data_IF_713233825785
#
_entry.id   IF_713233825785
#
_cell.length_a   1.000
_cell.length_b   1.000
_cell.length_c   1.000
_cell.angle_alpha   90.00
_cell.angle_beta   90.00
_cell.angle_gamma   90.00
#
_symmetry.space_group_name_H-M   'P 1'
#
loop_
_entity.id
_entity.type
_entity.pdbx_description
1 polymer ?
#
# COMPACT_ATOMS: atom_id res chain seq x y z
N UNK A 1 -52.29 -3.06 -22.54
CA UNK A 1 -50.80 -2.83 -22.56
C UNK A 1 -49.97 -2.16 -22.71
N UNK A 2 -50.49 -1.24 -21.59
CA UNK A 2 -49.92 -0.53 -20.66
C UNK A 2 -48.82 -0.69 -19.96
N UNK A 3 -49.23 -2.08 -18.93
CA UNK A 3 -48.53 -3.07 -17.74
C UNK A 3 -47.20 -3.29 -18.26
N UNK A 4 -47.17 -3.89 -19.38
CA UNK A 4 -45.93 -4.80 -19.98
C UNK A 4 -44.71 -3.67 -19.57
N UNK A 5 -44.52 -3.00 -20.40
CA UNK A 5 -43.93 -1.73 -20.67
C UNK A 5 -43.44 -1.14 -19.30
N UNK A 6 -44.30 -1.45 -17.83
CA UNK A 6 -43.88 -0.73 -16.73
C UNK A 6 -43.21 -1.59 -16.12
N UNK A 7 -43.11 -2.99 -16.27
CA UNK A 7 -42.62 -4.22 -15.65
C UNK A 7 -41.23 -3.78 -16.29
N UNK A 8 -40.97 -4.33 -17.78
CA UNK A 8 -39.49 -4.16 -18.55
C UNK A 8 -39.05 -2.98 -17.99
N UNK A 9 -39.27 -1.75 -17.80
CA UNK A 9 -38.60 -0.57 -17.41
C UNK A 9 -37.95 -0.76 -15.93
N UNK A 10 -39.03 -1.31 -14.94
CA UNK A 10 -38.58 -1.79 -13.57
C UNK A 10 -37.75 -2.97 -13.70
N UNK A 11 -37.39 -3.89 -14.47
CA UNK A 11 -36.57 -4.48 -14.96
C UNK A 11 -35.26 -4.73 -15.55
N UNK A 12 -35.21 -3.16 -15.97
CA UNK A 12 -33.61 -3.28 -16.22
C UNK A 12 -32.98 -1.96 -15.63
N UNK A 13 -33.83 -0.54 -14.46
CA UNK A 13 -33.54 -0.59 -13.61
C UNK A 13 -32.88 -1.22 -12.73
N UNK A 14 -33.72 -2.29 -12.22
CA UNK A 14 -33.04 -3.19 -11.14
C UNK A 14 -31.66 -4.08 -11.76
N UNK A 15 -31.77 -4.62 -12.77
CA UNK A 15 -30.57 -4.51 -13.61
C UNK A 15 -29.08 -4.05 -13.30
N UNK A 16 -29.42 -3.00 -13.43
CA UNK A 16 -27.99 -1.70 -13.00
C UNK A 16 -27.88 -1.23 -12.21
N UNK A 17 -28.37 -1.26 -10.62
CA UNK A 17 -28.51 -1.32 -9.72
C UNK A 17 -27.88 -2.48 -9.18
N UNK A 18 -27.30 -3.54 -9.79
CA UNK A 18 -26.52 -4.34 -9.35
C UNK A 18 -25.19 -4.52 -9.71
N UNK A 19 -24.43 -3.32 -9.57
CA UNK A 19 -22.99 -3.31 -9.56
C UNK A 19 -22.70 -4.12 -8.19
N UNK A 20 -22.18 -5.65 -8.50
CA UNK A 20 -21.68 -6.54 -7.52
C UNK A 20 -20.51 -5.70 -7.39
N UNK A 21 -20.43 -5.28 -6.06
CA UNK A 21 -18.68 -4.59 -5.68
C UNK A 21 -17.76 -6.08 -5.84
N UNK A 22 -17.37 -6.46 -6.92
CA UNK A 22 -16.33 -6.91 -7.15
C UNK A 22 -15.05 -7.36 -5.83
N UNK A 23 -15.69 -8.37 -5.09
CA UNK A 23 -14.88 -8.72 -4.26
C UNK A 23 -13.55 -8.76 -4.42
N UNK A 24 -12.95 -7.61 -3.48
CA UNK A 24 -11.44 -7.35 -3.78
C UNK A 24 -11.11 -8.52 -2.46
N UNK A 25 -10.71 -9.57 -3.74
CA UNK A 25 -9.83 -10.53 -3.36
C UNK A 25 -8.47 -10.90 -3.72
N UNK A 26 -7.91 -10.74 -2.37
CA UNK A 26 -6.28 -10.86 -2.92
C UNK A 26 -5.50 -12.21 -3.04
N UNK A 27 -5.72 -12.63 -4.58
CA UNK A 27 -5.67 -13.74 -4.79
C UNK A 27 -4.17 -13.91 -5.11
N UNK A 28 -3.46 -13.23 -5.47
CA UNK A 28 -2.31 -13.16 -6.11
C UNK A 28 -1.65 -12.20 -4.64
N UNK A 29 0.50 -13.13 -4.97
CA UNK A 29 0.78 -12.98 -3.83
C UNK A 29 1.51 -11.01 -3.66
N UNK A 30 1.20 -10.82 -5.61
CA UNK A 30 2.03 -9.25 -5.44
C UNK A 30 1.07 -8.42 -4.87
N UNK A 31 -0.56 -9.05 -4.93
CA UNK A 31 -1.73 -7.85 -4.20
C UNK A 31 -1.02 -7.76 -2.93
N UNK A 32 -0.41 -8.71 -1.98
CA UNK A 32 -0.40 -8.90 -0.82
C UNK A 32 0.59 -7.53 -0.21
N UNK A 33 1.48 -7.39 -1.14
CA UNK A 33 3.19 -6.80 -1.62
C UNK A 33 2.53 -5.46 -1.61
N UNK A 34 1.92 -5.31 -3.02
CA UNK A 34 1.00 -3.72 -3.53
C UNK A 34 0.41 -3.00 -2.09
N UNK A 35 -0.26 -4.01 -1.34
CA UNK A 35 -1.11 -3.34 -0.35
C UNK A 35 0.01 -2.81 1.10
N UNK A 36 0.76 -3.76 1.10
CA UNK A 36 1.85 -3.46 2.67
C UNK A 36 2.46 -2.46 2.13
N UNK A 37 2.94 -2.84 0.90
CA UNK A 37 4.39 -1.71 0.33
C UNK A 37 3.75 -0.53 -0.35
N UNK A 38 2.86 0.00 -0.49
CA UNK A 38 2.72 1.13 -1.16
C UNK A 38 0.78 1.48 -0.49
N UNK A 39 -0.30 0.82 -0.36
CA UNK A 39 -1.42 0.97 -0.14
C UNK A 39 -1.28 1.19 0.83
N UNK A 40 -1.17 0.44 1.75
CA UNK A 40 -1.20 1.04 3.56
C UNK A 40 -0.79 1.94 4.05
N UNK A 41 0.83 2.79 3.72
CA UNK A 41 1.37 3.50 3.83
C UNK A 41 0.82 5.06 3.43
N UNK A 42 0.29 4.87 2.00
CA UNK A 42 -0.21 6.15 1.51
C UNK A 42 -1.56 6.61 2.11
N UNK A 43 -2.45 5.72 2.29
CA UNK A 43 -3.53 5.88 3.51
C UNK A 43 -3.22 6.77 4.39
N UNK A 44 -1.83 5.58 5.82
CA UNK A 44 -1.87 6.08 6.39
C UNK A 44 -1.13 7.94 6.30
N UNK A 45 -0.31 7.74 5.39
CA UNK A 45 0.37 9.43 4.92
C UNK A 45 -0.96 10.41 4.64
N UNK A 46 -1.98 9.82 4.22
CA UNK A 46 -3.33 11.10 3.33
C UNK A 46 -3.65 11.59 4.60
N UNK A 47 -4.14 10.48 5.29
CA UNK A 47 -4.54 10.41 6.83
C UNK A 47 -4.46 11.56 7.72
N UNK A 48 -2.88 11.42 7.65
CA UNK A 48 -2.21 12.31 8.41
C UNK A 48 -1.80 13.74 7.62
N UNK A 49 -2.33 13.99 6.83
CA UNK A 49 -2.19 15.69 6.00
C UNK A 49 -4.03 15.54 6.37
N UNK A 50 -4.76 15.26 6.63
CA UNK A 50 -6.00 15.55 7.38
C UNK A 50 -6.28 16.74 8.70
N UNK A 51 -6.96 17.56 8.72
CA UNK A 51 -6.53 18.77 9.63
C UNK A 51 -7.76 17.77 10.99
N UNK A 52 -6.93 16.92 11.59
CA UNK A 52 -7.54 15.92 12.83
C UNK A 52 -6.85 16.34 14.40
N UNK A 53 -6.25 17.47 14.18
CA UNK A 53 -6.00 18.11 15.76
C UNK A 53 -4.44 17.42 16.01
N UNK A 54 -4.94 16.98 17.29
CA UNK A 54 -3.80 16.10 18.15
C UNK A 54 -3.50 14.23 17.35
N UNK A 55 -4.45 14.19 16.70
CA UNK A 55 -4.21 12.74 15.76
C UNK A 55 -3.56 12.76 14.31
N UNK A 56 -3.21 14.40 13.90
CA UNK A 56 -2.71 14.22 13.01
C UNK A 56 -0.83 13.81 13.71
N UNK A 57 -0.45 14.24 14.41
CA UNK A 57 1.10 14.21 14.79
C UNK A 57 0.86 12.40 14.72
N UNK A 58 -0.02 12.19 15.85
CA UNK A 58 0.03 10.29 15.84
C UNK A 58 0.49 9.87 14.72
N UNK A 59 -0.63 9.79 13.61
CA UNK A 59 -0.79 9.76 12.17
C UNK A 59 0.63 9.65 11.69
N UNK A 60 1.62 10.76 11.92
CA UNK A 60 2.43 11.10 11.17
C UNK A 60 3.68 10.13 11.95
N UNK A 61 3.47 9.93 13.31
CA UNK A 61 4.45 9.30 13.79
C UNK A 61 4.19 8.15 13.64
N UNK A 62 2.98 7.44 13.36
CA UNK A 62 2.71 6.02 12.82
C UNK A 62 3.00 5.81 11.58
N UNK A 63 3.57 6.41 10.80
CA UNK A 63 4.03 6.93 9.25
C UNK A 63 5.39 6.41 8.83
N UNK A 64 5.86 7.52 9.79
CA UNK A 64 7.57 6.95 10.42
C UNK A 64 7.94 5.89 10.89
N UNK A 65 7.09 5.26 11.95
CA UNK A 65 7.60 3.99 12.13
C UNK A 65 7.25 2.94 11.12
N UNK A 66 5.79 3.11 9.98
CA UNK A 66 5.67 2.32 9.43
C UNK A 66 6.85 1.90 8.32
N UNK A 67 7.23 3.23 7.93
CA UNK A 67 8.62 3.64 7.16
C UNK A 67 9.96 2.45 7.48
N UNK A 68 10.40 2.71 8.87
CA UNK A 68 11.36 2.12 9.57
C UNK A 68 11.35 1.03 9.29
N UNK A 69 10.28 0.41 10.20
CA UNK A 69 9.94 -0.63 10.85
C UNK A 69 9.40 -1.97 9.28
N UNK A 70 8.88 -1.73 8.74
CA UNK A 70 8.24 -2.31 7.30
C UNK A 70 8.71 -2.44 6.59
N UNK A 71 9.27 -0.93 5.61
CA UNK A 71 9.67 -0.27 4.44
C UNK A 71 10.71 -0.35 4.93
N UNK A 72 11.82 -0.08 5.78
CA UNK A 72 13.15 -0.04 5.71
C UNK A 72 13.82 -1.17 4.92
N UNK A 73 14.84 -0.75 3.75
CA UNK A 73 14.91 -2.32 3.69
C UNK A 73 15.87 -2.76 3.63
N UNK A 74 17.17 -2.12 4.30
CA UNK A 74 18.39 -2.55 5.35
C UNK A 74 17.86 -2.89 6.51
N UNK A 75 18.70 -4.07 6.78
CA UNK A 75 18.40 -5.26 8.15
C UNK A 75 19.13 -4.15 9.21
N UNK A 76 18.84 -3.59 10.16
CA UNK A 76 19.74 -2.99 10.89
C UNK A 76 19.15 -3.59 12.63
N UNK A 77 20.19 -4.86 12.50
CA UNK A 77 19.84 -5.89 13.69
C UNK A 77 20.12 -4.89 15.22
N UNK A 78 20.38 -3.99 15.24
CA UNK A 78 20.75 -2.95 16.47
C UNK A 78 19.47 -2.16 16.98
N UNK A 79 19.10 -1.43 15.77
CA UNK A 79 17.73 -1.04 16.08
C UNK A 79 16.50 -1.66 16.63
N UNK A 80 16.88 -2.88 15.16
CA UNK A 80 15.94 -3.53 14.92
C UNK A 80 14.40 -3.12 13.72
N UNK A 81 15.48 -2.36 13.13
CA UNK A 81 14.57 -1.98 11.96
C UNK A 81 14.90 -2.70 10.66
N UNK A 82 13.78 -2.29 9.81
CA UNK A 82 14.29 -2.91 8.54
C UNK A 82 14.82 -4.64 8.11
N UNK A 83 13.89 -5.39 9.01
CA UNK A 83 14.05 -6.40 9.13
C UNK A 83 12.86 -7.10 8.04
N UNK A 84 11.70 -6.50 8.25
CA UNK A 84 10.67 -6.79 7.61
C UNK A 84 10.32 -7.10 6.16
N UNK A 85 10.93 -5.88 5.57
CA UNK A 85 10.63 -5.69 4.14
C UNK A 85 11.53 -6.69 3.25
N UNK A 86 12.74 -7.07 3.96
CA UNK A 86 13.50 -7.91 2.97
C UNK A 86 12.91 -9.68 3.22
N UNK A 87 12.40 -9.63 4.42
CA UNK A 87 11.73 -11.09 4.66
C UNK A 87 10.69 -11.29 4.32
N UNK A 88 10.06 -10.29 3.55
CA UNK A 88 8.50 -10.27 3.11
C UNK A 88 8.74 -10.01 1.46
N UNK A 89 9.40 -9.73 1.17
CA UNK A 89 9.45 -9.68 -0.38
C UNK A 89 10.13 -11.10 -0.92
N UNK A 90 11.76 -11.82 0.17
CA UNK A 90 12.19 -12.72 -0.06
C UNK A 90 10.66 -14.06 -0.12
N UNK A 91 10.05 -14.10 0.92
CA UNK A 91 9.04 -14.95 1.01
C UNK A 91 8.33 -14.90 -0.41
N UNK A 92 7.83 -13.81 -0.42
CA UNK A 92 6.59 -14.25 -1.83
C UNK A 92 7.51 -14.24 -3.15
N UNK A 93 8.70 -13.62 -3.30
CA UNK A 93 9.74 -14.37 -4.71
C UNK A 93 10.25 -16.35 -4.14
N UNK A 94 10.15 -16.69 -3.33
CA UNK A 94 10.66 -18.01 -2.91
C UNK A 94 8.88 -18.47 -3.51
N UNK A 95 7.71 -18.12 -2.85
CA UNK A 95 6.51 -18.40 -3.12
C UNK A 95 6.22 -18.41 -4.40
N UNK A 96 6.45 -17.16 -5.30
CA UNK A 96 6.57 -17.31 -7.28
C UNK A 96 7.19 -18.13 -7.78
N UNK A 97 8.58 -18.20 -7.36
CA UNK A 97 9.05 -19.13 -8.09
C UNK A 97 8.80 -20.70 -7.80
N UNK A 98 8.13 -21.45 -6.63
CA UNK A 98 7.79 -22.51 -6.09
C UNK A 98 6.66 -22.60 -6.82
N UNK A 99 5.58 -21.34 -6.78
CA UNK A 99 4.17 -21.64 -7.62
C UNK A 99 3.97 -21.28 -9.48
N UNK A 100 5.52 -21.07 -9.92
CA UNK A 100 5.78 -20.84 -11.10
C UNK A 100 4.81 -19.52 -11.29
N UNK A 101 5.02 -18.41 -10.74
CA UNK A 101 3.85 -17.68 -10.90
C UNK A 101 4.74 -16.06 -10.92
N UNK A 102 5.66 -16.18 -12.14
CA UNK A 102 6.42 -14.96 -13.23
C UNK A 102 5.53 -13.77 -12.30
N UNK A 103 4.65 -13.24 -12.16
CA UNK A 103 3.95 -12.02 -11.89
C UNK A 103 4.57 -11.30 -10.69
N UNK A 104 4.37 -12.78 -10.02
CA UNK A 104 4.38 -12.70 -8.67
C UNK A 104 5.66 -12.28 -7.95
N UNK A 105 7.07 -13.09 -9.13
CA UNK A 105 8.41 -13.41 -8.48
C UNK A 105 8.94 -11.02 -9.35
N UNK A 106 8.45 -11.31 -10.62
CA UNK A 106 8.65 -9.94 -11.25
C UNK A 106 8.61 -8.83 -10.09
N UNK A 107 7.03 -8.66 -10.07
CA UNK A 107 6.68 -7.71 -8.62
C UNK A 107 7.19 -7.37 -7.42
N UNK A 108 7.43 -8.75 -7.01
CA UNK A 108 8.66 -8.68 -5.62
C UNK A 108 9.61 -7.73 -5.92
N UNK A 109 10.48 -8.03 -7.28
CA UNK A 109 11.65 -7.21 -7.18
C UNK A 109 11.59 -6.20 -7.87
N UNK A 110 10.52 -6.05 -8.38
CA UNK A 110 10.05 -4.24 -9.02
C UNK A 110 9.77 -3.61 -7.47
N UNK A 111 8.99 -3.50 -6.90
CA UNK A 111 8.45 -3.19 -6.04
C UNK A 111 9.50 -3.34 -4.50
N UNK A 112 10.39 -3.93 -4.40
CA UNK A 112 11.97 -3.60 -3.81
C UNK A 112 12.62 -2.72 -4.23
N UNK A 113 13.04 -3.10 -5.25
CA UNK A 113 13.90 -2.12 -5.85
C UNK A 113 13.18 -0.43 -5.76
N UNK A 114 11.96 -0.34 -6.01
CA UNK A 114 11.10 1.23 -5.55
C UNK A 114 11.51 1.32 -4.36
N UNK A 115 11.17 0.30 -3.03
CA UNK A 115 11.26 1.02 -1.81
C UNK A 115 12.54 1.05 -1.42
N UNK A 116 13.97 0.75 -2.26
CA UNK A 116 15.58 0.84 -2.43
C UNK A 116 15.71 1.96 -2.53
N UNK A 117 14.89 2.83 -4.08
CA UNK A 117 15.24 3.89 -4.47
C UNK A 117 14.36 4.99 -3.66
N UNK A 118 13.49 4.81 -3.00
CA UNK A 118 12.71 5.72 -2.02
C UNK A 118 14.02 6.10 -0.91
N UNK A 119 14.69 5.30 -0.37
CA UNK A 119 15.33 4.83 1.07
C UNK A 119 16.70 5.64 0.49
N UNK A 120 17.60 5.50 -0.94
CA UNK A 120 18.34 5.50 -1.20
C UNK A 120 18.41 7.36 -2.31
N UNK A 121 17.91 7.48 -2.91
CA UNK A 121 17.96 8.35 -3.79
C UNK A 121 17.44 9.90 -2.42
N UNK A 122 18.64 10.56 -2.87
CA UNK A 122 18.47 11.81 -2.23
C UNK A 122 17.69 12.83 -3.22
N UNK A 123 17.27 13.53 -2.62
CA UNK A 123 16.51 15.02 -3.48
C UNK A 123 16.80 16.51 -2.00
N UNK A 124 17.54 17.11 -2.78
CA UNK A 124 17.88 18.26 -1.96
C UNK A 124 18.72 17.91 -0.76
N UNK A 125 19.52 16.91 -0.67
CA UNK A 125 20.53 16.47 0.22
C UNK A 125 19.93 15.39 1.36
N UNK A 126 18.37 15.48 0.93
CA UNK A 126 17.49 14.19 1.86
C UNK A 126 16.93 13.30 1.02
N UNK A 127 17.22 11.75 1.89
CA UNK A 127 16.65 11.16 1.20
C UNK A 127 15.29 11.18 0.67
N UNK A 128 14.46 10.50 0.13
CA UNK A 128 13.13 10.60 -0.36
C UNK A 128 12.12 10.00 1.00
N UNK A 129 12.69 9.11 1.68
CA UNK A 129 11.34 8.97 2.52
C UNK A 129 11.41 10.16 3.69
N UNK A 130 12.24 11.02 3.95
CA UNK A 130 12.70 12.03 4.36
C UNK A 130 11.98 13.17 4.05
N UNK A 131 12.46 13.38 3.09
CA UNK A 131 11.52 14.49 1.95
C UNK A 131 9.69 14.46 2.26
N UNK A 132 9.60 13.17 2.13
CA UNK A 132 8.16 12.94 2.33
C UNK A 132 7.78 13.18 3.74
N UNK A 133 8.63 13.12 4.51
CA UNK A 133 7.87 13.43 5.95
C UNK A 133 8.15 14.71 6.48
N UNK A 134 8.56 15.62 5.61
CA UNK A 134 8.68 16.98 5.93
C UNK A 134 7.63 17.54 5.57
N UNK A 135 6.62 17.12 4.74
CA UNK A 135 4.98 17.82 4.65
C UNK A 135 4.30 17.23 6.10
N UNK A 136 4.37 16.53 6.99
CA UNK A 136 3.75 15.63 7.86
C UNK A 136 3.86 16.82 9.37
N UNK A 137 3.28 17.02 10.00
CA UNK A 137 3.31 17.70 11.29
C UNK A 137 3.36 16.63 12.38
N UNK A 138 3.90 16.88 13.50
CA UNK A 138 4.68 15.77 14.14
C UNK A 138 3.90 16.46 15.21
N UNK A 139 3.52 17.69 15.84
CA UNK A 139 2.43 17.96 17.05
C UNK A 139 3.46 18.68 17.95
N UNK A 140 4.74 19.03 17.26
CA UNK A 140 5.21 19.83 18.55
C UNK A 140 5.35 20.89 18.94
#
# INVERSE_FOLDING_TARGET
MENTNQEQVNLEENKQTGKSLKSFQLTKGWQWLLYIDFILPLLIYLAALLPLGAMRGQLARIFHSYMLYILFPWPDFQSITGIIAPLLHLYFLINGIRKKQKSDVILAIVFYLIIVLIFTIQIDGTAINYFILRFLDFGL
#
